data_IF_745265894754
#
_entry.id   IF_745265894754
#
_cell.length_a   1.000
_cell.length_b   1.000
_cell.length_c   1.000
_cell.angle_alpha   90.00
_cell.angle_beta   90.00
_cell.angle_gamma   90.00
#
_symmetry.space_group_name_H-M   'P 1'
#
loop_
_entity.id
_entity.type
_entity.pdbx_description
1 polymer ?
#
# COMPACT_ATOMS: atom_id res chain seq x y z
N UNK A 1 -9.06 -43.27 7.85
CA UNK A 1 -10.23 -42.74 7.02
C UNK A 1 -9.69 -42.13 6.02
N UNK A 2 -9.95 -42.15 5.02
CA UNK A 2 -9.14 -41.29 3.40
C UNK A 2 -10.47 -40.72 3.35
N UNK A 3 -11.15 -39.75 3.95
CA UNK A 3 -12.21 -39.16 2.92
C UNK A 3 -11.83 -38.50 1.74
N UNK A 4 -12.39 -39.27 0.85
CA UNK A 4 -12.57 -38.52 -0.71
C UNK A 4 -12.54 -36.81 -0.61
N UNK A 5 -12.04 -36.58 -0.28
CA UNK A 5 -12.49 -34.27 -0.56
C UNK A 5 -12.99 -34.26 -1.66
N UNK A 6 -14.43 -33.66 -1.86
CA UNK A 6 -15.18 -33.46 -3.13
C UNK A 6 -14.58 -32.07 -3.39
N UNK A 7 -13.53 -32.05 -4.57
CA UNK A 7 -13.05 -30.88 -5.53
C UNK A 7 -13.90 -30.29 -6.22
N UNK A 8 -15.14 -29.87 -5.87
CA UNK A 8 -15.76 -29.40 -6.67
C UNK A 8 -16.43 -27.97 -6.21
N UNK A 9 -16.09 -27.51 -5.04
CA UNK A 9 -16.38 -26.18 -4.94
C UNK A 9 -15.94 -25.41 -6.18
N UNK A 10 -16.02 -24.78 -6.87
CA UNK A 10 -15.85 -23.61 -7.61
C UNK A 10 -15.79 -22.36 -7.22
N UNK A 11 -14.37 -21.96 -7.06
CA UNK A 11 -13.75 -21.24 -6.37
C UNK A 11 -14.79 -19.65 -6.74
N UNK A 12 -15.27 -19.77 -8.38
CA UNK A 12 -16.07 -18.69 -8.76
C UNK A 12 -17.15 -19.11 -8.89
N UNK A 13 -18.40 -17.76 -8.76
CA UNK A 13 -19.65 -18.34 -9.19
C UNK A 13 -19.85 -18.05 -11.01
N UNK A 14 -20.64 -18.44 -11.42
CA UNK A 14 -20.81 -18.43 -12.90
C UNK A 14 -21.91 -18.12 -12.87
N UNK A 15 -22.26 -16.61 -13.10
CA UNK A 15 -23.38 -15.95 -13.25
C UNK A 15 -23.94 -16.55 -15.04
N UNK A 16 -23.19 -16.00 -15.72
CA UNK A 16 -24.02 -16.15 -16.91
C UNK A 16 -23.22 -17.10 -18.33
N UNK A 17 -23.77 -17.77 -18.80
CA UNK A 17 -23.22 -18.78 -20.42
C UNK A 17 -21.45 -19.41 -19.60
N UNK A 18 -21.76 -19.17 -18.81
CA UNK A 18 -20.49 -20.24 -18.23
C UNK A 18 -19.60 -19.59 -17.64
N UNK A 19 -19.30 -17.92 -18.12
CA UNK A 19 -18.74 -17.14 -17.87
C UNK A 19 -18.64 -16.55 -16.42
N UNK A 20 -17.28 -16.49 -15.88
CA UNK A 20 -17.24 -15.58 -14.10
C UNK A 20 -17.47 -14.33 -14.51
N UNK A 21 -17.84 -13.77 -12.79
CA UNK A 21 -17.89 -12.79 -13.15
C UNK A 21 -16.71 -11.46 -13.41
N UNK A 22 -15.62 -12.38 -13.19
CA UNK A 22 -14.37 -11.74 -13.79
C UNK A 22 -14.64 -11.60 -15.32
N UNK A 23 -14.52 -12.90 -15.88
CA UNK A 23 -15.03 -12.14 -17.36
C UNK A 23 -15.57 -11.47 -17.64
N UNK A 24 -16.87 -11.51 -17.30
CA UNK A 24 -17.71 -10.45 -17.74
C UNK A 24 -17.14 -9.14 -17.61
N UNK A 25 -16.87 -8.79 -15.89
CA UNK A 25 -16.21 -7.56 -15.74
C UNK A 25 -14.80 -7.20 -17.04
N UNK A 26 -13.93 -8.13 -17.86
CA UNK A 26 -13.12 -7.48 -18.27
C UNK A 26 -13.88 -7.22 -19.58
N UNK A 27 -15.10 -7.93 -20.46
CA UNK A 27 -15.80 -7.48 -21.46
C UNK A 27 -16.58 -6.59 -21.12
N UNK A 28 -17.21 -5.97 -20.14
CA UNK A 28 -17.73 -5.04 -19.93
C UNK A 28 -16.84 -3.49 -20.22
N UNK A 29 -15.53 -3.86 -19.20
CA UNK A 29 -14.43 -2.82 -19.29
C UNK A 29 -14.10 -2.65 -21.18
N UNK A 30 -13.80 -3.27 -21.31
CA UNK A 30 -13.53 -3.77 -23.05
C UNK A 30 -14.19 -3.15 -23.53
N UNK A 31 -15.86 -3.13 -23.72
CA UNK A 31 -17.25 -2.07 -24.09
C UNK A 31 -16.83 -0.86 -23.83
N UNK A 32 -16.76 -0.23 -22.59
CA UNK A 32 -16.51 0.52 -22.13
C UNK A 32 -15.38 1.45 -22.86
N UNK A 33 -14.31 0.82 -23.27
CA UNK A 33 -12.88 1.67 -23.84
C UNK A 33 -13.26 1.41 -25.44
N UNK A 34 -13.77 0.88 -25.78
CA UNK A 34 -14.17 0.70 -27.15
C UNK A 34 -15.54 1.87 -27.64
N UNK A 35 -16.14 2.03 -26.77
CA UNK A 35 -17.13 3.28 -26.55
C UNK A 35 -16.46 4.23 -26.62
N UNK A 36 -15.65 4.75 -25.57
CA UNK A 36 -15.01 5.66 -25.92
C UNK A 36 -14.01 5.78 -27.16
N UNK A 37 -13.45 4.96 -28.07
CA UNK A 37 -12.59 4.98 -28.74
C UNK A 37 -13.29 5.26 -29.94
N UNK A 38 -14.90 4.71 -30.11
CA UNK A 38 -15.80 5.52 -31.20
C UNK A 38 -16.16 7.07 -30.98
N UNK A 39 -15.54 7.42 -30.04
CA UNK A 39 -15.77 9.13 -29.97
C UNK A 39 -14.44 10.13 -30.79
N UNK A 40 -13.40 9.20 -30.52
CA UNK A 40 -12.01 10.18 -30.85
C UNK A 40 -11.77 9.32 -31.63
N UNK A 41 -12.09 8.06 -32.39
CA UNK A 41 -11.41 8.05 -33.62
C UNK A 41 -11.72 7.70 -35.00
N UNK A 42 -11.21 8.44 -35.75
CA UNK A 42 -11.77 7.43 -37.55
C UNK A 42 -12.01 6.66 -37.03
N UNK A 43 -12.72 5.59 -38.18
CA UNK A 43 -13.37 4.27 -38.53
C UNK A 43 -12.04 3.98 -38.73
N UNK A 44 -11.23 4.00 -39.40
CA UNK A 44 -9.88 2.62 -40.03
C UNK A 44 -9.13 2.54 -38.49
N UNK A 45 -9.19 4.14 -37.69
CA UNK A 45 -8.37 3.49 -36.59
C UNK A 45 -8.54 3.19 -35.24
N UNK A 46 -10.55 3.01 -35.19
CA UNK A 46 -11.67 2.78 -34.70
C UNK A 46 -10.83 1.24 -34.63
N UNK A 47 -11.08 0.75 -35.94
CA UNK A 47 -11.08 -0.62 -36.21
C UNK A 47 -9.68 -1.55 -35.94
N UNK A 48 -8.84 -1.22 -35.63
CA UNK A 48 -7.27 -1.64 -35.78
C UNK A 48 -7.33 -1.58 -34.26
N UNK A 49 -7.73 -0.81 -33.51
CA UNK A 49 -7.74 -0.57 -32.19
C UNK A 49 -8.52 -1.48 -31.37
N UNK A 50 -10.17 -1.86 -31.55
CA UNK A 50 -10.70 -2.66 -31.59
C UNK A 50 -10.04 -4.15 -31.43
N UNK A 51 -9.53 -4.50 -32.73
CA UNK A 51 -9.00 -5.86 -32.87
C UNK A 51 -7.96 -6.31 -31.47
N UNK A 52 -6.99 -4.88 -31.57
CA UNK A 52 -6.42 -5.09 -30.16
C UNK A 52 -7.06 -5.21 -28.88
N UNK A 53 -7.43 -4.30 -28.47
CA UNK A 53 -8.78 -4.03 -27.16
C UNK A 53 -9.25 -5.65 -26.76
N UNK A 54 -9.94 -6.20 -27.87
CA UNK A 54 -10.68 -7.75 -27.92
C UNK A 54 -9.66 -8.58 -27.80
N UNK A 55 -8.15 -8.58 -28.50
CA UNK A 55 -7.09 -9.62 -28.23
C UNK A 55 -7.18 -9.52 -26.64
N UNK A 56 -6.75 -8.45 -25.94
CA UNK A 56 -6.30 -8.06 -24.78
C UNK A 56 -7.00 -8.55 -24.07
N UNK A 57 -8.52 -7.94 -24.09
CA UNK A 57 -9.61 -8.29 -23.15
C UNK A 57 -10.21 -9.67 -23.43
N UNK A 58 -9.77 -10.68 -24.43
CA UNK A 58 -10.21 -11.85 -24.44
C UNK A 58 -8.70 -12.82 -23.47
N UNK A 59 -7.50 -12.39 -23.49
CA UNK A 59 -6.27 -12.75 -22.94
C UNK A 59 -6.34 -12.56 -21.18
N UNK A 60 -7.26 -11.64 -21.42
CA UNK A 60 -7.46 -11.16 -19.86
C UNK A 60 -8.44 -11.93 -18.74
N UNK A 61 -9.53 -12.14 -19.67
CA UNK A 61 -10.35 -13.21 -19.32
C UNK A 61 -10.40 -14.41 -19.52
N UNK A 62 -9.42 -15.13 -20.30
CA UNK A 62 -9.18 -16.62 -20.39
C UNK A 62 -7.57 -17.36 -20.29
N UNK A 63 -6.55 -15.87 -20.62
CA UNK A 63 -5.64 -16.52 -20.25
C UNK A 63 -5.00 -16.96 -18.93
N UNK A 64 -4.49 -18.09 -18.32
CA UNK A 64 -4.46 -18.34 -17.13
C UNK A 64 -2.75 -18.53 -16.80
N UNK A 65 -1.91 -18.01 -17.33
CA UNK A 65 -0.79 -18.30 -16.85
C UNK A 65 -0.28 -19.26 -15.47
N UNK A 66 0.04 -20.85 -15.33
CA UNK A 66 0.35 -20.97 -13.84
C UNK A 66 -0.55 -21.03 -12.78
N UNK A 67 -2.03 -21.42 -13.69
CA UNK A 67 -2.84 -21.17 -13.15
C UNK A 67 -4.03 -20.12 -12.36
N UNK A 68 -3.50 -19.09 -12.37
CA UNK A 68 -3.50 -17.08 -11.89
C UNK A 68 -4.29 -16.98 -13.31
N UNK A 69 -5.32 -15.97 -12.95
CA UNK A 69 -5.56 -15.22 -13.89
C UNK A 69 -4.80 -14.02 -14.16
N UNK A 70 -4.52 -13.61 -15.80
CA UNK A 70 -3.57 -12.58 -15.95
C UNK A 70 -3.35 -11.83 -15.54
N UNK A 71 -4.49 -10.71 -14.79
CA UNK A 71 -4.25 -9.85 -14.05
C UNK A 71 -3.72 -9.66 -12.53
N UNK A 72 -3.65 -11.11 -12.42
CA UNK A 72 -2.79 -11.33 -10.94
C UNK A 72 -1.62 -11.65 -11.35
N UNK A 73 -1.32 -12.32 -12.34
CA UNK A 73 0.12 -12.66 -12.62
C UNK A 73 0.74 -11.46 -12.91
N UNK A 74 0.59 -10.47 -14.13
CA UNK A 74 1.27 -9.05 -13.96
C UNK A 74 1.33 -8.29 -12.94
N UNK A 75 0.21 -8.58 -11.70
CA UNK A 75 0.57 -7.91 -10.79
C UNK A 75 1.42 -8.43 -9.80
N UNK A 76 1.85 -9.69 -9.71
CA UNK A 76 2.46 -10.27 -8.95
C UNK A 76 3.73 -9.80 -9.68
N UNK A 77 4.14 -10.16 -10.69
CA UNK A 77 4.82 -9.54 -12.03
C UNK A 77 5.60 -7.95 -11.67
N UNK A 78 4.82 -7.00 -11.53
CA UNK A 78 5.10 -5.57 -10.79
C UNK A 78 4.92 -5.64 -9.92
N UNK A 79 4.71 -6.57 -8.90
CA UNK A 79 4.93 -6.45 -7.28
C UNK A 79 5.98 -7.06 -7.13
N UNK A 80 6.78 -8.09 -7.83
CA UNK A 80 8.19 -8.50 -7.70
C UNK A 80 9.26 -7.61 -8.62
N UNK A 81 8.79 -7.33 -9.38
CA UNK A 81 9.98 -5.70 -10.07
C UNK A 81 10.66 -4.70 -8.78
N UNK A 82 9.16 -4.01 -8.27
CA UNK A 82 8.98 -2.98 -7.30
C UNK A 82 9.54 -3.48 -5.99
N UNK A 83 9.40 -4.94 -5.72
CA UNK A 83 9.72 -5.66 -4.26
C UNK A 83 11.57 -5.52 -3.68
N UNK A 84 11.22 -5.00 -2.87
CA UNK A 84 12.98 -4.89 -2.09
C UNK A 84 13.56 -6.06 -2.10
N UNK A 85 14.28 -6.51 -2.76
CA UNK A 85 15.07 -7.89 -2.88
C UNK A 85 16.12 -7.76 -1.21
N UNK A 86 15.64 -8.96 -0.63
CA UNK A 86 15.85 -9.00 0.58
C UNK A 86 16.96 -9.84 -0.28
N UNK A 87 18.50 -9.72 0.20
CA UNK A 87 19.62 -10.47 -0.05
C UNK A 87 19.86 -11.28 1.12
N UNK A 88 19.90 -12.77 1.53
CA UNK A 88 19.75 -13.56 2.71
C UNK A 88 21.21 -13.66 2.86
N UNK A 89 22.20 -13.70 2.06
CA UNK A 89 23.45 -13.76 2.08
C UNK A 89 24.35 -12.52 1.69
N UNK A 90 24.29 -11.14 2.76
CA UNK A 90 25.23 -9.65 2.54
C UNK A 90 26.41 -9.81 3.06
N UNK A 91 27.68 -10.28 2.14
CA UNK A 91 29.28 -9.66 2.53
C UNK A 91 28.99 -8.06 2.69
N UNK A 92 28.62 -7.99 3.83
CA UNK A 92 28.52 -6.47 3.75
C UNK A 92 29.72 -5.16 3.57
N UNK A 93 29.36 -4.87 1.97
CA UNK A 93 29.73 -4.01 1.97
C UNK A 93 28.79 -3.47 0.50
N UNK A 94 27.57 -2.41 0.58
CA UNK A 94 27.54 -1.37 1.49
C UNK A 94 26.93 -0.73 2.22
N UNK A 95 27.53 -0.50 3.29
CA UNK A 95 26.13 0.38 4.08
C UNK A 95 26.08 1.86 3.37
N UNK A 96 24.85 1.79 2.86
CA UNK A 96 24.31 3.35 2.40
C UNK A 96 23.57 4.45 3.72
N UNK A 97 25.39 4.62 4.20
CA UNK A 97 25.86 5.82 5.31
C UNK A 97 24.51 6.59 5.55
N UNK A 98 23.64 7.15 4.55
CA UNK A 98 22.75 7.75 4.51
C UNK A 98 21.61 7.63 5.19
N UNK A 99 21.25 6.53 5.07
CA UNK A 99 19.69 5.91 5.92
C UNK A 99 19.99 6.12 7.75
N UNK A 100 21.40 5.86 7.98
CA UNK A 100 21.71 5.66 9.17
C UNK A 100 21.88 6.72 9.97
N UNK A 101 22.61 8.04 9.35
CA UNK A 101 22.70 9.38 9.53
C UNK A 101 21.35 9.89 10.18
N UNK A 102 20.52 10.05 8.51
CA UNK A 102 19.28 10.40 9.18
C UNK A 102 18.64 9.60 10.13
N UNK A 103 18.53 8.11 10.47
CA UNK A 103 17.56 8.03 11.83
C UNK A 103 18.41 8.41 12.91
N UNK A 104 19.72 8.65 13.06
CA UNK A 104 20.34 9.29 14.50
C UNK A 104 20.22 10.57 14.41
N UNK A 105 19.74 11.29 13.74
CA UNK A 105 19.44 13.10 13.64
C UNK A 105 18.30 13.01 14.18
N UNK A 106 17.38 12.27 13.63
CA UNK A 106 16.19 12.26 14.07
C UNK A 106 16.04 11.79 15.50
N UNK A 107 16.32 10.82 16.29
CA UNK A 107 16.72 10.55 17.33
C UNK A 107 16.99 11.64 18.32
N UNK A 108 18.33 12.40 17.70
CA UNK A 108 18.84 13.40 18.92
C UNK A 108 18.10 14.32 18.68
N UNK A 109 17.66 14.46 17.92
CA UNK A 109 16.70 16.15 17.97
C UNK A 109 15.63 16.29 18.59
N UNK A 110 14.63 14.93 18.50
CA UNK A 110 13.22 14.26 19.55
C UNK A 110 14.26 14.68 20.81
N UNK A 111 14.87 13.47 21.84
CA UNK A 111 15.90 13.72 22.53
C UNK A 111 16.46 15.10 22.96
N UNK A 112 16.94 16.00 22.14
CA UNK A 112 16.98 17.43 22.65
C UNK A 112 15.80 18.52 22.63
N UNK A 113 14.77 17.85 21.85
CA UNK A 113 13.19 18.87 22.01
C UNK A 113 12.86 18.30 23.89
N UNK A 114 12.60 17.19 24.00
CA UNK A 114 12.16 16.31 25.53
C UNK A 114 12.86 17.07 26.34
N UNK A 115 14.03 17.30 26.57
CA UNK A 115 15.12 17.40 27.65
C UNK A 115 15.16 18.69 27.35
N UNK A 116 14.38 20.46 26.56
CA UNK A 116 14.22 21.63 26.48
C UNK A 116 13.05 21.37 27.37
N UNK A 117 12.00 20.88 26.85
CA UNK A 117 10.43 20.94 27.54
C UNK A 117 10.89 21.11 28.65
N UNK A 118 11.06 19.51 29.34
CA UNK A 118 11.36 19.06 31.09
C UNK A 118 11.85 19.97 31.89
N UNK A 119 13.13 21.30 31.25
CA UNK A 119 13.61 21.59 31.96
C UNK A 119 12.97 22.98 32.11
N UNK A 120 12.02 23.56 31.46
CA UNK A 120 11.12 24.90 31.19
C UNK A 120 9.95 24.08 32.06
N UNK A 121 9.01 23.26 32.32
CA UNK A 121 8.28 23.10 33.32
C UNK A 121 8.69 23.03 34.75
N UNK A 122 9.96 22.56 34.73
CA UNK A 122 10.74 22.90 36.69
C UNK A 122 11.41 23.98 36.99
N UNK A 123 11.44 24.69 35.96
CA UNK A 123 11.60 26.59 36.54
C UNK A 123 10.61 27.31 36.69
N UNK A 124 10.04 27.06 37.48
CA UNK A 124 8.98 28.18 38.17
C UNK A 124 9.80 29.65 38.64
N UNK A 125 9.66 30.64 38.13
CA UNK A 125 10.33 31.44 38.31
C UNK A 125 10.13 32.11 40.13
N UNK A 126 11.63 32.91 40.49
CA UNK A 126 11.66 32.57 41.70
C UNK A 126 10.95 33.38 43.00
N UNK A 127 9.74 34.50 42.24
CA UNK A 127 8.77 34.59 42.84
C UNK A 127 7.51 33.97 43.35
N UNK A 128 6.83 32.93 41.65
CA UNK A 128 6.18 32.05 42.26
C UNK A 128 6.82 31.09 43.63
N UNK A 129 7.49 30.75 43.70
CA UNK A 129 8.61 29.68 44.53
C UNK A 129 7.92 30.62 45.90
N UNK A 130 8.95 31.68 46.34
CA UNK A 130 8.03 32.41 47.39
C UNK A 130 7.28 32.63 47.73
N UNK A 131 6.04 33.09 46.79
CA UNK A 131 5.14 33.30 46.50
C UNK A 131 4.17 31.92 47.62
N UNK A 132 4.33 31.13 46.78
CA UNK A 132 4.36 29.36 47.29
C UNK A 132 4.57 29.11 48.83
N UNK A 133 5.97 29.82 49.18
CA UNK A 133 6.35 29.57 50.06
C UNK A 133 5.59 30.69 51.58
N UNK A 134 5.24 31.51 50.82
CA UNK A 134 4.76 32.56 51.86
C UNK A 134 3.13 32.48 52.27
N UNK A 135 2.16 31.94 51.29
CA UNK A 135 0.92 31.03 51.34
C UNK A 135 1.09 29.78 52.15
N UNK A 136 1.77 28.94 52.24
CA UNK A 136 1.96 28.12 52.85
C UNK A 136 2.42 27.97 54.38
N UNK A 137 3.18 29.08 55.00
CA UNK A 137 3.32 29.75 55.96
C UNK A 137 2.51 30.25 56.71
N UNK A 138 1.54 31.22 56.12
CA UNK A 138 0.52 31.68 56.87
C UNK A 138 -0.59 30.56 56.80
N UNK A 139 -0.69 29.36 56.61
CA UNK A 139 -1.32 28.50 57.15
C UNK A 139 -1.43 27.89 57.77
N UNK A 140 -0.12 27.59 58.47
CA UNK A 140 0.26 26.78 59.48
C UNK A 140 0.06 27.72 61.16
N UNK A 141 -0.47 28.74 60.82
CA UNK A 141 -0.91 29.67 62.12
C UNK A 141 -2.53 29.16 62.59
N UNK A 142 -3.10 28.86 61.35
CA UNK A 142 -4.77 28.54 61.97
C UNK A 142 -4.87 26.75 62.18
#
# INVERSE_FOLDING_TARGET
>A
MIFGVPQYVDIEDRIAFRLTAKQLGWFGLAGLIMFGFWYFFEFWVFVVASIICITAATSFAFFRPAGLSLAAFIGRGVAFLTSRKILWWDKGVDLDESRVLEKKNKESSTARIQSRVGIQEKRKTVSELEYIAQALDRKSDL
#
